data_IF_238895041217
#
_entry.id   IF_238895041217
#
_cell.length_a   1.000
_cell.length_b   1.000
_cell.length_c   1.000
_cell.angle_alpha   90.00
_cell.angle_beta   90.00
_cell.angle_gamma   90.00
#
_symmetry.space_group_name_H-M   'P 1'
#
loop_
_entity.id
_entity.type
_entity.pdbx_description
1 polymer ?
#
# COMPACT_ATOMS: atom_id res chain seq x y z
N UNK A 1 -2.23 -35.59 10.87
CA UNK A 1 -1.38 -34.23 11.33
C UNK A 1 -2.46 -34.16 12.68
N UNK A 2 -2.06 -34.38 14.01
CA UNK A 2 -2.63 -34.20 15.22
C UNK A 2 -3.54 -33.23 14.99
N UNK A 3 -4.43 -33.17 15.87
CA UNK A 3 -5.49 -32.30 16.30
C UNK A 3 -4.84 -31.00 16.81
N UNK A 4 -3.79 -31.30 17.78
CA UNK A 4 -3.48 -30.06 18.26
C UNK A 4 -2.85 -28.77 17.58
N UNK A 5 -2.13 -29.89 16.30
CA UNK A 5 -1.52 -29.07 15.27
C UNK A 5 -2.53 -28.41 14.35
N UNK A 6 -3.71 -28.78 13.83
CA UNK A 6 -4.56 -28.20 13.26
C UNK A 6 -5.48 -27.10 14.07
N UNK A 7 -5.62 -27.15 15.40
CA UNK A 7 -6.35 -26.24 16.15
C UNK A 7 -4.87 -24.58 16.14
N UNK A 8 -4.17 -25.27 16.25
CA UNK A 8 -2.65 -24.23 16.66
C UNK A 8 -2.75 -23.40 15.13
N UNK A 9 -3.00 -24.28 13.67
CA UNK A 9 -3.06 -23.83 12.66
C UNK A 9 -3.96 -22.46 12.39
N UNK A 10 -5.27 -23.06 12.61
CA UNK A 10 -6.41 -22.21 12.54
C UNK A 10 -6.38 -20.94 13.02
N UNK A 11 -6.10 -21.04 14.76
CA UNK A 11 -5.39 -19.68 15.24
C UNK A 11 -4.60 -18.93 14.52
N UNK A 12 -3.26 -19.66 14.20
CA UNK A 12 -2.37 -18.66 13.39
C UNK A 12 -2.90 -17.95 12.41
N UNK A 13 -3.83 -18.28 11.42
CA UNK A 13 -4.03 -18.49 10.21
C UNK A 13 -5.45 -16.76 10.78
N UNK A 14 -6.43 -17.38 11.67
CA UNK A 14 -7.29 -16.04 12.17
C UNK A 14 -6.38 -15.28 12.53
N UNK A 15 -5.36 -15.37 13.27
CA UNK A 15 -4.71 -13.61 14.14
C UNK A 15 -4.20 -13.24 12.60
N UNK A 16 -3.70 -13.82 11.50
CA UNK A 16 -2.87 -12.86 10.84
C UNK A 16 -4.15 -12.33 10.08
N UNK A 17 -5.64 -13.02 9.67
CA UNK A 17 -6.50 -12.62 8.69
C UNK A 17 -7.53 -11.31 9.73
N UNK A 18 -7.06 -11.51 10.92
CA UNK A 18 -8.24 -10.13 11.86
C UNK A 18 -6.85 -8.92 11.34
N UNK A 19 -5.54 -9.64 11.72
CA UNK A 19 -4.53 -8.12 11.43
C UNK A 19 -4.64 -7.52 10.17
N UNK A 20 -4.93 -8.53 9.35
CA UNK A 20 -4.57 -7.76 7.73
C UNK A 20 -6.18 -7.28 7.57
N UNK A 21 -7.21 -7.41 8.17
CA UNK A 21 -8.68 -7.07 8.13
C UNK A 21 -8.48 -5.69 8.91
N UNK A 22 -8.48 -5.50 9.59
CA UNK A 22 -8.00 -4.14 10.53
C UNK A 22 -6.97 -3.69 9.76
N UNK A 23 -6.49 -3.48 9.74
CA UNK A 23 -5.09 -3.19 8.51
C UNK A 23 -6.09 -2.12 7.53
N UNK A 24 -6.70 -3.46 6.77
CA UNK A 24 -7.67 -2.76 5.50
C UNK A 24 -8.39 -2.04 5.74
N UNK A 25 -9.38 -1.98 7.18
CA UNK A 25 -10.31 -0.98 7.68
C UNK A 25 -10.18 0.23 7.86
N UNK A 26 -8.63 0.48 8.33
CA UNK A 26 -8.44 1.69 9.06
C UNK A 26 -7.78 2.34 7.91
N UNK A 27 -7.35 1.69 6.80
CA UNK A 27 -6.61 2.04 5.78
C UNK A 27 -7.97 2.82 4.70
N UNK A 28 -8.73 1.55 4.27
CA UNK A 28 -9.89 2.57 3.70
C UNK A 28 -11.31 3.31 4.73
N UNK A 29 -10.96 3.36 6.07
CA UNK A 29 -11.64 4.50 6.75
C UNK A 29 -10.90 5.67 6.58
N UNK A 30 -9.81 5.92 6.56
CA UNK A 30 -8.58 6.96 6.22
C UNK A 30 -9.11 7.71 4.84
N UNK A 31 -9.31 6.76 4.24
CA UNK A 31 -9.56 7.13 2.68
C UNK A 31 -11.01 7.17 2.37
N UNK A 32 -12.13 7.55 3.13
CA UNK A 32 -13.63 7.76 2.99
C UNK A 32 -13.89 9.52 2.77
N UNK A 33 -14.76 9.84 2.54
CA UNK A 33 -15.25 10.48 2.46
C UNK A 33 -16.17 11.27 3.79
N UNK A 34 -15.64 12.69 3.64
CA UNK A 34 -16.89 14.11 4.94
C UNK A 34 -18.01 13.47 4.38
N UNK A 35 -19.44 14.41 5.65
CA UNK A 35 -20.34 14.30 5.03
C UNK A 35 -20.62 15.15 3.79
N UNK A 36 -19.71 16.19 3.58
CA UNK A 36 -19.62 17.45 1.99
C UNK A 36 -19.09 16.80 1.22
N UNK A 37 -18.71 15.26 0.92
CA UNK A 37 -17.84 14.84 -0.22
C UNK A 37 -17.11 14.72 -0.27
N UNK A 38 -15.82 15.42 0.66
CA UNK A 38 -14.30 16.06 0.63
C UNK A 38 -14.10 14.69 1.25
N UNK A 39 -12.22 14.33 0.87
CA UNK A 39 -12.02 13.44 1.17
C UNK A 39 -11.44 13.93 2.90
N UNK A 40 -11.32 12.89 3.57
CA UNK A 40 -11.15 12.92 5.00
C UNK A 40 -9.43 13.03 5.09
N UNK A 41 -8.79 12.66 4.26
CA UNK A 41 -7.21 12.98 4.54
C UNK A 41 -6.38 13.17 3.01
N UNK A 42 -5.93 13.95 3.09
CA UNK A 42 -5.05 15.20 1.45
C UNK A 42 -4.45 14.06 1.15
N UNK A 43 -4.80 14.01 -0.58
CA UNK A 43 -4.48 12.89 -1.44
C UNK A 43 -2.61 12.42 -0.74
N UNK A 44 -1.67 13.26 -0.62
CA UNK A 44 -0.41 12.72 0.01
C UNK A 44 -0.34 11.49 0.79
N UNK A 45 -1.34 11.93 2.15
CA UNK A 45 -1.39 11.48 3.16
C UNK A 45 -2.30 9.72 3.17
N UNK A 46 -3.20 9.92 2.35
CA UNK A 46 -4.00 8.97 1.67
C UNK A 46 -3.22 7.62 0.48
N UNK A 47 -1.77 8.22 -0.10
CA UNK A 47 -1.34 7.61 -1.00
C UNK A 47 -0.49 7.07 -0.13
N UNK A 48 0.18 7.73 1.08
CA UNK A 48 1.25 7.18 1.86
C UNK A 48 0.76 5.96 2.88
N UNK A 49 -1.02 5.77 3.19
CA UNK A 49 -1.69 4.47 3.87
C UNK A 49 -1.49 3.63 2.46
N UNK A 50 -2.39 3.59 1.44
CA UNK A 50 -1.69 2.69 0.68
C UNK A 50 -0.75 1.87 0.36
N UNK A 51 0.54 3.08 0.16
CA UNK A 51 2.12 2.01 0.11
C UNK A 51 1.93 1.38 1.24
N UNK A 52 1.85 1.81 2.29
CA UNK A 52 2.24 1.13 3.90
C UNK A 52 1.50 -0.42 3.88
N UNK A 53 0.13 -0.06 3.40
CA UNK A 53 -0.44 -1.38 2.66
C UNK A 53 0.57 -2.72 2.03
N UNK A 54 0.95 -1.72 1.05
CA UNK A 54 1.30 -2.83 -0.07
C UNK A 54 3.21 -3.08 0.67
N UNK A 55 3.27 -2.76 1.72
CA UNK A 55 4.39 -2.86 2.31
C UNK A 55 4.03 -4.21 3.30
N UNK A 56 3.33 -4.56 3.91
CA UNK A 56 2.91 -5.25 4.59
C UNK A 56 2.45 -6.56 4.09
N UNK A 57 1.60 -6.23 2.67
CA UNK A 57 1.69 -7.49 1.88
C UNK A 57 2.56 -8.26 1.59
N UNK A 58 3.05 -6.97 0.71
CA UNK A 58 4.23 -7.30 0.02
C UNK A 58 5.57 -8.55 0.91
N UNK A 59 5.74 -7.99 1.71
CA UNK A 59 6.23 -8.52 3.33
C UNK A 59 6.07 -10.11 4.03
N UNK A 60 4.12 -10.22 4.17
CA UNK A 60 3.69 -11.44 4.52
C UNK A 60 3.51 -12.22 3.11
N UNK A 61 3.69 -11.87 1.66
CA UNK A 61 3.65 -12.73 0.75
C UNK A 61 5.22 -13.66 0.29
N UNK A 62 6.19 -12.25 0.66
CA UNK A 62 7.75 -12.74 1.18
C UNK A 62 7.53 -14.07 1.81
N UNK A 63 7.58 -13.79 2.93
CA UNK A 63 7.44 -14.41 4.66
C UNK A 63 6.62 -15.81 4.14
N UNK A 64 5.36 -15.88 3.69
CA UNK A 64 4.40 -16.93 3.11
C UNK A 64 5.27 -17.68 2.46
N UNK A 65 5.93 -16.96 1.23
CA UNK A 65 6.95 -18.30 0.45
C UNK A 65 8.08 -18.98 0.91
N UNK A 66 8.33 -18.40 2.54
CA UNK A 66 9.81 -18.60 2.75
C UNK A 66 11.08 -18.14 2.24
N UNK A 67 10.83 -16.77 1.89
CA UNK A 67 11.88 -15.96 1.77
C UNK A 67 12.38 -14.70 2.40
N UNK A 68 13.60 -14.00 2.35
CA UNK A 68 13.56 -13.03 3.20
C UNK A 68 14.58 -11.98 2.71
N UNK A 69 13.95 -10.93 1.73
CA UNK A 69 13.75 -10.34 0.86
C UNK A 69 14.13 -9.07 1.41
N UNK A 70 14.82 -8.14 0.72
CA UNK A 70 14.64 -6.57 1.72
C UNK A 70 13.14 -6.10 1.07
N UNK A 71 12.99 -4.48 1.42
CA UNK A 71 11.34 -4.13 1.48
C UNK A 71 11.94 -3.59 -0.14
N UNK A 72 12.64 -3.31 -1.19
CA UNK A 72 12.47 -2.84 -2.10
C UNK A 72 11.73 -4.31 -3.31
N UNK A 73 12.64 -5.44 -2.69
CA UNK A 73 12.46 -6.31 -3.89
C UNK A 73 11.02 -6.69 -3.14
N UNK A 74 10.58 -7.10 -2.12
CA UNK A 74 8.97 -7.75 -1.55
C UNK A 74 8.34 -6.96 -1.76
N UNK A 75 8.23 -5.50 -1.79
CA UNK A 75 7.25 -4.31 -2.71
C UNK A 75 7.09 -5.33 -4.34
N UNK A 76 8.25 -5.10 -4.65
CA UNK A 76 8.39 -5.09 -6.50
C UNK A 76 7.91 -6.29 -6.93
N UNK A 77 7.96 -7.29 -5.91
CA UNK A 77 7.54 -8.69 -6.24
C UNK A 77 6.21 -8.56 -5.81
N UNK A 78 5.21 -8.06 -5.27
CA UNK A 78 3.90 -8.27 -4.79
C UNK A 78 3.22 -7.43 -6.32
N UNK A 79 3.47 -6.09 -6.03
CA UNK A 79 3.14 -5.34 -7.31
C UNK A 79 3.01 -6.08 -8.49
N UNK A 80 3.98 -6.61 -9.03
CA UNK A 80 4.32 -6.99 -9.87
C UNK A 80 3.36 -8.67 -10.51
N UNK A 81 3.42 -9.00 -9.05
CA UNK A 81 2.93 -10.89 -8.66
C UNK A 81 1.13 -10.09 -9.19
N UNK A 82 0.27 -9.16 -8.22
CA UNK A 82 -0.93 -9.02 -8.07
C UNK A 82 -1.27 -7.96 -8.23
N UNK A 83 -0.75 -6.50 -8.75
CA UNK A 83 -1.18 -5.39 -9.21
C UNK A 83 -1.21 -5.30 -10.82
N UNK A 84 0.20 -5.90 -10.95
CA UNK A 84 0.46 -5.38 -12.73
C UNK A 84 0.22 -6.69 -13.32
N UNK A 85 -0.83 -7.70 -13.63
CA UNK A 85 -1.05 -8.68 -13.98
C UNK A 85 -2.17 -8.62 -14.56
N UNK A 86 -2.46 -9.59 -15.95
CA UNK A 86 -3.64 -9.48 -16.62
C UNK A 86 -4.36 -9.82 -15.94
N UNK A 87 -4.60 -10.56 -14.77
CA UNK A 87 -5.57 -11.15 -13.68
C UNK A 87 -6.26 -10.12 -12.50
N UNK A 88 -5.65 -8.91 -12.77
CA UNK A 88 -5.86 -8.05 -12.20
C UNK A 88 -6.97 -6.68 -13.13
N UNK A 89 -8.09 -7.12 -12.52
CA UNK A 89 -9.44 -6.09 -13.95
C UNK A 89 -8.74 -4.92 -14.07
N UNK A 90 -8.55 -4.38 -13.26
CA UNK A 90 -7.94 -3.04 -12.62
C UNK A 90 -7.09 -2.58 -13.95
N UNK A 91 -5.70 -3.48 -13.81
CA UNK A 91 -4.92 -3.21 -14.41
C UNK A 91 -5.17 -3.81 -15.58
N UNK A 92 -5.94 -4.65 -16.16
CA UNK A 92 -6.36 -4.95 -17.50
C UNK A 92 -7.35 -4.11 -18.61
N UNK A 93 -8.03 -3.50 -17.95
CA UNK A 93 -8.65 -2.19 -18.26
C UNK A 93 -8.57 -1.06 -18.52
N UNK A 94 -7.29 -0.52 -17.91
CA UNK A 94 -7.06 0.17 -17.75
C UNK A 94 -5.36 1.11 -17.80
N UNK A 95 -5.53 1.28 -19.70
CA UNK A 95 -4.22 2.08 -20.47
C UNK A 95 -3.63 3.31 -19.49
N UNK A 96 -3.84 3.75 -18.50
CA UNK A 96 -2.98 4.72 -17.55
C UNK A 96 -2.08 3.84 -16.87
N UNK A 97 -2.31 2.78 -16.18
CA UNK A 97 -1.88 1.80 -15.22
C UNK A 97 -1.23 1.32 -16.15
N UNK A 98 -1.24 0.62 -17.12
CA UNK A 98 -0.83 -0.08 -18.22
C UNK A 98 0.74 0.87 -18.49
N UNK A 99 1.32 1.77 -18.57
CA UNK A 99 2.56 2.91 -18.80
C UNK A 99 3.46 3.00 -17.67
N UNK A 100 2.98 2.29 -16.71
CA UNK A 100 3.78 1.86 -15.26
C UNK A 100 4.04 0.46 -14.97
N UNK A 101 5.38 -0.11 -14.96
CA UNK A 101 5.96 -0.52 -14.05
C UNK A 101 6.72 -0.84 -12.47
N UNK A 102 6.63 -1.91 -11.94
CA UNK A 102 6.67 -2.02 -10.86
C UNK A 102 7.66 -1.20 -9.92
N UNK A 103 8.96 -0.96 -10.97
CA UNK A 103 9.94 0.03 -10.43
C UNK A 103 9.43 1.66 -10.42
N UNK A 104 8.54 1.83 -11.65
CA UNK A 104 7.97 3.38 -10.97
C UNK A 104 7.04 3.41 -9.92
N UNK A 105 6.43 2.03 -9.31
CA UNK A 105 5.57 2.45 -8.64
C UNK A 105 6.58 2.07 -7.10
N UNK A 106 7.53 2.16 -7.05
CA UNK A 106 8.43 1.68 -5.79
C UNK A 106 9.27 3.12 -6.09
N UNK A 107 9.39 3.54 -6.90
CA UNK A 107 9.79 5.59 -7.20
C UNK A 107 8.70 6.39 -6.43
N UNK A 108 7.26 6.07 -6.90
CA UNK A 108 6.61 6.72 -6.48
C UNK A 108 6.32 6.67 -4.85
N UNK A 109 6.35 5.30 -3.97
CA UNK A 109 6.45 5.01 -2.92
C UNK A 109 7.20 5.61 -2.12
N UNK A 110 8.60 5.57 -2.70
CA UNK A 110 9.79 6.18 -1.76
C UNK A 110 9.30 8.12 -1.89
N UNK A 111 8.86 8.73 -3.03
CA UNK A 111 8.55 10.14 -3.03
C UNK A 111 7.74 10.37 -2.05
N UNK A 112 6.35 9.48 -2.05
CA UNK A 112 5.74 9.85 -0.96
C UNK A 112 5.90 9.97 0.17
N UNK A 113 6.66 8.84 0.79
CA UNK A 113 7.06 8.36 1.84
C UNK A 113 8.16 9.17 2.44
N UNK A 114 9.04 9.31 1.63
CA UNK A 114 10.92 9.69 2.06
C UNK A 114 10.65 11.14 1.53
N UNK A 115 9.65 11.84 1.13
CA UNK A 115 9.95 13.20 0.83
C UNK A 115 11.32 13.74 -0.40
N UNK A 116 11.75 12.99 -0.89
CA UNK A 116 12.98 12.72 -1.86
C UNK A 116 12.64 13.86 -3.13
N UNK A 117 11.78 14.58 -3.10
CA UNK A 117 11.12 14.81 -4.27
C UNK A 117 10.78 14.31 -5.58
N UNK A 118 10.59 14.49 -6.76
CA UNK A 118 9.55 13.70 -7.45
C UNK A 118 10.71 13.29 -8.12
N UNK A 119 10.77 11.77 -8.62
CA UNK A 119 11.59 11.33 -9.02
C UNK A 119 11.46 11.43 -10.82
N UNK A 120 12.42 11.51 -11.49
CA UNK A 120 12.67 11.75 -12.99
C UNK A 120 12.95 10.25 -13.86
N UNK A 121 12.04 9.62 -14.46
CA UNK A 121 12.21 8.47 -15.53
C UNK A 121 13.49 8.87 -16.09
N UNK A 122 13.87 7.71 -17.13
CA UNK A 122 14.68 7.86 -17.99
C UNK A 122 14.71 8.58 -19.24
N UNK A 123 13.03 9.08 -19.35
CA UNK A 123 12.36 9.81 -20.54
C UNK A 123 12.08 11.29 -20.05
N UNK A 124 12.94 11.53 -18.67
CA UNK A 124 13.04 13.12 -18.58
C UNK A 124 11.23 13.23 -17.69
N UNK A 125 10.55 12.42 -17.71
CA UNK A 125 8.82 12.97 -17.05
C UNK A 125 9.27 12.91 -15.70
N UNK A 126 8.89 14.19 -15.18
CA UNK A 126 8.68 14.56 -13.91
C UNK A 126 6.97 13.83 -12.89
N UNK A 127 7.03 12.93 -12.46
CA UNK A 127 5.91 12.36 -11.84
C UNK A 127 4.79 12.77 -10.98
N UNK A 128 4.66 13.62 -10.26
CA UNK A 128 3.70 14.52 -9.57
C UNK A 128 3.27 15.26 -9.94
N UNK A 129 2.01 15.69 -10.01
CA UNK A 129 0.98 16.79 -9.36
C UNK A 129 0.46 15.98 -7.92
N UNK A 130 0.09 16.52 -6.91
CA UNK A 130 -0.67 15.96 -6.09
C UNK A 130 -1.54 17.87 -5.86
N UNK A 131 -2.22 17.81 -6.68
CA UNK A 131 -3.10 19.26 -6.14
C UNK A 131 -3.89 18.91 -4.59
N UNK A 132 -3.62 19.65 -3.81
CA UNK A 132 -4.13 19.83 -2.65
C UNK A 132 -5.38 21.13 -2.68
N UNK A 133 -6.08 20.90 -2.94
CA UNK A 133 -7.28 21.73 -3.29
C UNK A 133 -7.50 23.04 -2.19
N UNK A 134 -7.40 22.14 -0.77
CA UNK A 134 -7.26 23.61 0.20
C UNK A 134 -5.69 24.54 0.41
N UNK A 135 -5.01 23.91 -0.31
CA UNK A 135 -3.53 24.79 -0.78
C UNK A 135 -3.86 25.76 -1.05
N UNK A 136 -3.97 25.46 -2.66
CA UNK A 136 -4.59 26.07 -3.75
C UNK A 136 -5.63 27.39 -3.30
N UNK A 137 -6.50 27.42 -2.62
CA UNK A 137 -7.45 28.23 -2.01
C UNK A 137 -7.15 29.09 -1.06
N UNK A 138 -5.79 28.69 -0.26
CA UNK A 138 -5.54 29.32 1.04
C UNK A 138 -4.10 30.06 0.30
N UNK A 139 -3.43 30.16 -0.66
CA UNK A 139 -2.17 30.95 -0.46
C UNK A 139 -2.50 32.30 -1.52
N UNK A 140 -2.65 33.28 -0.73
CA UNK A 140 -2.78 34.69 -0.76
C UNK A 140 -1.37 34.77 -1.80
N UNK A 141 -1.83 34.39 -3.33
CA UNK A 141 -0.60 34.94 -4.33
C UNK A 141 -1.55 36.29 -4.58
N UNK A 142 -0.25 37.26 -4.47
CA UNK A 142 -0.36 38.55 -4.90
C UNK A 142 0.13 38.60 -6.44
N UNK A 143 0.29 37.97 -7.04
CA UNK A 143 0.74 37.26 -8.44
C UNK A 143 -0.65 36.98 -9.30
N UNK A 144 -0.37 37.94 -10.52
CA UNK A 144 -2.23 37.33 -11.20
C UNK A 144 -1.97 36.33 -11.60
N UNK A 145 -3.42 35.82 -11.76
CA UNK A 145 -3.50 34.23 -12.50
C UNK A 145 -2.23 33.83 -13.60
N UNK A 146 -1.80 34.85 -14.37
CA UNK A 146 -1.34 34.85 -15.50
C UNK A 146 -0.21 34.09 -15.09
N UNK A 147 0.56 34.64 -13.51
CA UNK A 147 2.13 34.46 -13.01
C UNK A 147 2.20 32.94 -12.53
N UNK A 148 0.28 32.85 -11.76
CA UNK A 148 0.44 31.08 -11.74
C UNK A 148 0.60 30.29 -12.61
N UNK A 149 -0.17 30.60 -13.89
CA UNK A 149 -0.33 29.96 -15.22
C UNK A 149 0.98 29.83 -15.54
N UNK A 150 1.91 30.91 -15.86
CA UNK A 150 3.41 31.00 -16.31
C UNK A 150 4.27 29.58 -15.40
N UNK A 151 3.77 29.78 -14.23
CA UNK A 151 5.30 28.95 -13.38
C UNK A 151 4.75 27.29 -13.75
N UNK A 152 3.17 27.44 -13.75
CA UNK A 152 2.44 26.26 -13.81
C UNK A 152 3.10 25.84 -15.47
N UNK A 153 2.98 26.42 -16.35
CA UNK A 153 2.87 26.39 -18.11
C UNK A 153 4.49 26.22 -18.80
N UNK A 154 5.31 27.09 -17.59
CA UNK A 154 6.59 26.43 -17.69
C UNK A 154 7.29 24.83 -17.07
N UNK A 155 6.46 24.49 -16.32
CA UNK A 155 6.67 23.46 -15.93
C UNK A 155 5.89 22.12 -15.89
N UNK A 156 4.94 22.47 -16.37
CA UNK A 156 4.20 21.27 -17.22
C UNK A 156 4.00 20.80 -18.62
N UNK A 157 5.52 21.54 -19.25
CA UNK A 157 5.36 21.04 -20.47
C UNK A 157 6.55 19.48 -20.52
N UNK A 158 6.33 19.09 -19.46
CA UNK A 158 6.70 17.64 -19.56
C UNK A 158 5.64 16.99 -18.75
N UNK A 159 5.25 15.93 -19.48
CA UNK A 159 4.55 14.85 -19.79
C UNK A 159 3.70 14.42 -17.86
N UNK A 160 2.96 15.26 -17.43
CA UNK A 160 2.61 14.90 -16.08
C UNK A 160 1.70 13.95 -15.76
N UNK A 161 1.64 12.64 -15.29
CA UNK A 161 0.59 11.79 -14.89
C UNK A 161 -0.22 11.99 -13.69
N UNK A 162 -1.57 12.01 -13.25
CA UNK A 162 -2.26 12.21 -12.75
C UNK A 162 -2.09 11.07 -11.92
N UNK A 163 -1.57 11.16 -10.62
CA UNK A 163 -2.47 9.81 -9.60
C UNK A 163 -3.46 9.39 -9.52
N UNK A 164 -4.22 9.00 -10.29
CA UNK A 164 -5.76 8.80 -9.62
C UNK A 164 -5.59 8.03 -8.13
N UNK A 165 -5.92 8.44 -7.33
CA UNK A 165 -6.13 7.24 -5.74
C UNK A 165 -6.83 6.55 -6.06
N UNK A 166 -8.22 6.69 -6.16
CA UNK A 166 -9.48 5.42 -6.32
C UNK A 166 -9.11 4.71 -7.13
N UNK A 167 -8.19 4.63 -8.14
CA UNK A 167 -7.44 3.76 -9.11
C UNK A 167 -6.98 3.00 -8.39
N UNK A 168 -5.81 3.68 -8.04
CA UNK A 168 -4.45 3.42 -7.34
C UNK A 168 -5.13 2.14 -6.12
N UNK A 169 -5.90 2.88 -5.38
CA UNK A 169 -6.96 2.34 -4.19
C UNK A 169 -7.59 1.08 -4.55
N UNK A 170 -8.19 0.80 -5.72
CA UNK A 170 -8.87 -0.11 -6.19
C UNK A 170 -8.03 -1.28 -6.80
N UNK A 171 -7.01 -1.24 -7.70
CA UNK A 171 -5.35 -2.01 -8.57
C UNK A 171 -5.18 -2.93 -7.00
N UNK A 172 -4.62 -1.68 -5.40
CA UNK A 172 -3.96 -2.75 -4.36
C UNK A 172 -5.08 -3.27 -4.15
N UNK A 173 -6.30 -3.13 -4.10
CA UNK A 173 -7.47 -3.92 -3.46
C UNK A 173 -7.77 -5.38 -3.84
N UNK A 174 -8.00 -4.78 -5.71
CA UNK A 174 -8.19 -6.58 -5.98
C UNK A 174 -6.27 -7.38 -6.33
N UNK A 175 -5.29 -6.89 -6.37
CA UNK A 175 -4.23 -7.00 -5.97
C UNK A 175 -4.28 -8.27 -4.51
N UNK A 176 -4.95 -7.98 -3.54
CA UNK A 176 -5.30 -8.38 -1.97
C UNK A 176 -6.15 -9.31 -2.27
N UNK A 177 -6.75 -9.37 -3.07
CA UNK A 177 -7.80 -10.48 -2.86
C UNK A 177 -7.13 -11.38 -3.91
N UNK A 178 -6.68 -10.86 -4.68
CA UNK A 178 -5.67 -12.62 -5.82
C UNK A 178 -4.40 -13.10 -5.05
N UNK A 179 -4.13 -12.28 -3.99
CA UNK A 179 -3.20 -12.71 -3.09
C UNK A 179 -4.08 -13.82 -1.78
N UNK A 180 -4.98 -13.94 -1.10
CA UNK A 180 -5.63 -14.69 -0.60
C UNK A 180 -6.06 -15.67 -1.67
N UNK A 181 -6.55 -15.70 -2.68
CA UNK A 181 -6.64 -16.44 -3.81
C UNK A 181 -5.98 -17.46 -4.10
N UNK A 182 -4.57 -16.74 -4.47
CA UNK A 182 -3.36 -17.92 -4.52
C UNK A 182 -3.39 -18.78 -3.27
N UNK A 183 -2.85 -17.58 -1.86
CA UNK A 183 -3.02 -18.82 -0.57
C UNK A 183 -3.66 -19.62 -0.41
N UNK A 184 -5.41 -19.54 -0.80
CA UNK A 184 -6.24 -20.84 -0.97
C UNK A 184 -5.93 -21.76 -2.00
N UNK A 185 -5.34 -21.83 -3.19
CA UNK A 185 -4.75 -22.58 -4.00
C UNK A 185 -3.73 -22.98 -3.11
N UNK A 186 -3.29 -22.95 -2.79
CA UNK A 186 -1.99 -23.40 -1.85
C UNK A 186 -2.38 -24.56 -0.74
N UNK A 187 -3.10 -23.63 -0.25
CA UNK A 187 -4.03 -24.47 0.75
C UNK A 187 -4.57 -26.39 0.18
N UNK A 188 -4.72 -26.28 -0.82
CA UNK A 188 -5.84 -27.31 -1.35
C UNK A 188 -4.44 -27.80 -2.28
N UNK A 189 -3.34 -27.25 -2.96
CA UNK A 189 -2.41 -28.24 -3.86
C UNK A 189 -1.16 -28.83 -2.77
N UNK A 190 -0.82 -27.85 -1.87
CA UNK A 190 0.08 -27.39 -0.89
C UNK A 190 0.13 -27.58 0.76
N UNK A 191 -0.56 -28.28 1.33
CA UNK A 191 -1.12 -27.59 2.37
C UNK A 191 0.02 -27.50 3.73
N UNK A 192 0.60 -28.21 3.60
CA UNK A 192 2.39 -28.07 4.58
C UNK A 192 3.10 -26.80 4.08
N UNK A 193 3.36 -26.06 2.83
CA UNK A 193 3.71 -25.04 2.37
C UNK A 193 2.69 -23.77 2.93
N UNK A 194 1.31 -24.20 2.36
CA UNK A 194 0.52 -23.35 3.36
C UNK A 194 0.81 -23.13 5.20
N UNK A 195 0.64 -24.22 5.57
CA UNK A 195 0.93 -24.29 7.60
C UNK A 195 2.51 -23.32 7.16
N UNK A 196 2.97 -23.81 7.29
CA UNK A 196 4.27 -23.38 7.20
C UNK A 196 4.22 -21.36 7.02
N UNK A 197 3.66 -21.18 5.82
CA UNK A 197 3.79 -20.16 5.03
C UNK A 197 2.83 -18.59 6.40
N UNK A 198 1.70 -19.66 6.93
CA UNK A 198 0.84 -18.66 7.84
C UNK A 198 1.68 -18.64 9.08
N UNK A 199 2.37 -19.73 9.33
CA UNK A 199 3.17 -19.93 10.65
C UNK A 199 4.05 -18.21 10.30
N UNK A 200 4.97 -18.64 9.41
CA UNK A 200 6.04 -17.49 9.18
C UNK A 200 5.63 -16.08 9.16
N UNK A 201 4.45 -15.88 8.76
CA UNK A 201 3.73 -14.72 8.87
C UNK A 201 3.02 -14.32 10.21
N UNK A 202 2.90 -14.90 10.97
CA UNK A 202 2.52 -14.79 12.54
C UNK A 202 3.63 -14.52 13.45
N UNK A 203 4.69 -15.05 13.26
CA UNK A 203 6.32 -15.20 13.77
C UNK A 203 6.75 -13.51 13.49
N UNK A 204 6.40 -13.40 12.16
CA UNK A 204 6.30 -11.30 11.86
C UNK A 204 5.53 -10.70 12.56
N UNK A 205 4.32 -11.07 12.55
CA UNK A 205 3.03 -10.19 13.31
C UNK A 205 3.26 -10.30 14.71
N UNK A 206 3.75 -10.95 15.08
CA UNK A 206 4.37 -10.83 16.84
C UNK A 206 5.39 -10.69 16.75
N UNK A 207 6.82 -10.45 16.52
CA UNK A 207 7.90 -9.92 16.44
C UNK A 207 7.52 -8.21 16.63
N UNK A 208 6.50 -7.97 15.36
CA UNK A 208 6.26 -6.31 14.85
C UNK A 208 5.21 -5.83 15.64
N UNK A 209 4.31 -6.36 15.85
CA UNK A 209 2.91 -6.49 16.40
C UNK A 209 2.72 -6.43 17.69
N UNK A 210 3.92 -5.89 18.66
CA UNK A 210 3.82 -5.62 20.21
C UNK A 210 3.52 -6.21 21.13
N UNK A 211 4.60 -7.22 21.10
CA UNK A 211 4.71 -8.44 22.04
C UNK A 211 4.84 -7.97 23.48
N UNK A 212 3.56 -7.42 24.20
CA UNK A 212 3.21 -6.79 24.78
C UNK A 212 3.51 -5.61 25.71
N UNK A 213 2.80 -4.79 25.38
CA UNK A 213 3.21 -3.62 26.55
C UNK A 213 2.18 -4.12 27.66
N UNK A 214 3.60 -4.66 28.45
CA UNK A 214 3.30 -4.62 29.69
C UNK A 214 3.18 -2.65 30.45
N UNK A 215 1.60 -2.70 30.31
CA UNK A 215 1.61 -1.71 31.52
C UNK A 215 1.89 -2.33 32.73
N UNK A 216 2.96 -2.41 33.13
CA UNK A 216 3.29 -1.92 34.62
C UNK A 216 2.69 -1.22 35.44
N UNK A 217 1.31 -1.41 35.89
CA UNK A 217 1.01 -0.19 36.73
C UNK A 217 2.13 0.56 37.28
N UNK A 218 2.76 1.52 36.87
CA UNK A 218 3.37 2.97 37.43
C UNK A 218 2.57 3.00 39.01
N UNK A 219 3.10 2.57 40.19
CA UNK A 219 3.13 2.86 41.36
C UNK A 219 3.25 4.26 41.51
N UNK A 220 2.25 5.43 41.26
CA UNK A 220 2.40 6.79 41.55
C UNK A 220 2.18 6.60 42.75
N UNK A 221 3.07 6.27 43.85
CA UNK A 221 3.46 6.69 45.02
C UNK A 221 3.19 8.85 44.86
N UNK A 222 1.71 9.00 46.14
CA UNK A 222 2.10 10.44 46.41
C UNK A 222 2.93 10.90 46.97
#
# INVERSE_FOLDING_TARGET
>A
MTENIIQEHNQREKDVIDFLTTASEEINYSISKQPNGDPLLPHRARLSLIFTLIDILGLYWDKYCGLNNTQSIYFKNWVSFFCLTQENAVYDKNKFIKQFNCEDFYKLRCSILHFYGIPRTSEGIQYILLPDFNIIQKMNFKSTPEAFVDVLSSSIKAEHRIVQIELFKQLVWTGSISMINKMKQYLKAQPQQHIDGIKRIHEEVKDRGVSKINMEEGNISK
#
